data_IF_221470386506
#
_entry.id   IF_221470386506
#
_cell.length_a   1.000
_cell.length_b   1.000
_cell.length_c   1.000
_cell.angle_alpha   90.00
_cell.angle_beta   90.00
_cell.angle_gamma   90.00
#
_symmetry.space_group_name_H-M   'P 1'
#
loop_
_entity.id
_entity.type
_entity.pdbx_description
1 polymer ?
#
# COMPACT_ATOMS: atom_id res chain seq x y z
N UNK A 1 16.55 0.86 5.45
CA UNK A 1 14.92 0.22 5.29
C UNK A 1 13.78 1.05 4.79
N UNK A 2 13.32 0.37 3.44
CA UNK A 2 12.28 1.66 3.62
C UNK A 2 10.59 0.61 3.74
N UNK A 3 9.59 1.34 4.33
CA UNK A 3 8.48 0.73 4.21
C UNK A 3 7.65 0.96 2.77
N UNK A 4 6.67 0.44 3.06
CA UNK A 4 5.85 0.17 1.16
C UNK A 4 5.56 1.83 1.30
N UNK A 5 4.82 2.70 2.32
CA UNK A 5 4.64 3.99 2.06
C UNK A 5 5.69 4.68 1.68
N UNK A 6 6.52 4.02 1.15
CA UNK A 6 7.47 5.72 0.61
C UNK A 6 8.53 4.73 -0.47
N UNK A 7 7.81 5.53 -1.93
CA UNK A 7 8.67 5.39 -2.95
C UNK A 7 9.49 4.98 -3.20
N UNK A 8 9.83 3.52 -3.46
CA UNK A 8 11.30 3.30 -3.41
C UNK A 8 11.92 3.70 -4.78
N UNK A 9 10.97 3.37 -6.05
CA UNK A 9 11.40 3.71 -7.32
C UNK A 9 12.16 5.14 -7.16
N UNK A 10 11.39 6.19 -6.41
CA UNK A 10 11.16 7.72 -6.90
C UNK A 10 12.77 7.71 -6.23
N UNK A 11 12.94 7.16 -4.72
CA UNK A 11 13.90 7.15 -4.26
C UNK A 11 15.48 6.97 -5.33
N UNK A 12 15.64 5.89 -5.76
CA UNK A 12 16.21 5.56 -6.61
C UNK A 12 16.51 6.58 -7.71
N UNK A 13 15.66 6.96 -8.41
CA UNK A 13 15.79 7.71 -9.31
C UNK A 13 16.42 9.32 -8.85
N UNK A 14 15.83 9.41 -7.64
CA UNK A 14 16.83 10.69 -7.01
C UNK A 14 17.83 10.54 -6.53
N UNK A 15 18.91 9.22 -6.40
CA UNK A 15 19.77 8.83 -5.40
C UNK A 15 20.73 8.37 -6.23
N UNK A 16 20.48 8.30 -7.91
CA UNK A 16 21.25 7.48 -8.78
C UNK A 16 22.69 7.87 -8.92
N UNK A 17 22.72 8.91 -8.42
CA UNK A 17 24.24 9.43 -8.82
C UNK A 17 25.38 9.57 -7.02
N UNK A 18 24.34 8.92 -5.99
CA UNK A 18 25.43 8.71 -4.72
C UNK A 18 25.44 7.34 -5.16
N UNK A 19 26.60 6.92 -4.48
CA UNK A 19 26.88 5.64 -4.08
C UNK A 19 26.31 4.52 -2.61
N UNK A 20 25.21 4.69 -3.17
CA UNK A 20 24.08 4.10 -1.92
C UNK A 20 23.02 3.14 -2.20
N UNK A 21 23.05 1.90 -1.50
CA UNK A 21 22.14 1.12 -1.70
C UNK A 21 21.17 1.35 -0.88
N UNK A 22 19.56 0.88 -1.63
CA UNK A 22 18.22 0.98 -1.54
C UNK A 22 17.62 -0.66 -1.40
N UNK A 23 17.41 -0.25 -0.05
CA UNK A 23 16.35 -1.57 0.49
C UNK A 23 15.00 -0.98 1.10
N UNK A 24 14.21 -1.76 0.43
CA UNK A 24 12.41 -1.23 0.43
C UNK A 24 11.73 -2.08 -0.21
N UNK A 25 9.84 -2.64 0.54
CA UNK A 25 9.16 -3.30 0.02
C UNK A 25 8.42 -2.10 -0.96
N UNK A 26 8.12 -3.04 -2.29
CA UNK A 26 7.51 -1.91 -2.78
C UNK A 26 6.08 -2.47 -2.61
N UNK A 27 5.01 -1.88 -3.01
CA UNK A 27 3.12 -1.72 -2.33
C UNK A 27 2.80 -2.51 -3.84
N UNK A 28 2.05 -3.55 -3.55
CA UNK A 28 1.17 -4.70 -4.68
C UNK A 28 0.52 -3.80 -5.28
N UNK A 29 -0.06 -2.59 -5.41
CA UNK A 29 -0.95 -1.70 -6.00
C UNK A 29 -0.12 -1.30 -7.17
N UNK A 30 1.34 -1.55 -7.02
CA UNK A 30 2.16 -0.58 -8.27
C UNK A 30 2.30 -1.47 -9.50
N UNK A 31 1.94 -1.39 -10.92
CA UNK A 31 2.21 -2.18 -11.81
C UNK A 31 3.32 -1.60 -12.22
N UNK A 32 4.47 -2.99 -12.28
CA UNK A 32 5.40 -2.87 -12.85
C UNK A 32 5.80 -3.56 -14.55
N UNK A 33 6.04 -2.50 -15.09
CA UNK A 33 5.99 -2.45 -16.54
C UNK A 33 7.34 -2.82 -17.14
N UNK A 34 6.93 -4.47 -18.18
CA UNK A 34 8.28 -4.82 -18.66
C UNK A 34 9.11 -3.11 -19.59
N UNK A 35 10.37 -3.70 -19.91
CA UNK A 35 11.02 -2.67 -20.87
C UNK A 35 10.63 -2.49 -22.07
N UNK A 36 10.22 -1.16 -22.82
CA UNK A 36 9.84 -1.17 -24.01
C UNK A 36 10.14 -1.46 -25.06
N UNK A 37 9.85 -2.52 -25.65
CA UNK A 37 10.71 -3.53 -26.77
C UNK A 37 11.16 -2.33 -27.57
N UNK A 38 12.84 -2.72 -28.64
CA UNK A 38 13.32 -1.57 -29.05
C UNK A 38 13.00 -1.30 -30.25
N UNK A 39 12.20 -0.37 -30.41
CA UNK A 39 11.43 0.24 -31.95
C UNK A 39 12.38 -0.78 -33.27
N UNK A 40 12.59 -1.61 -33.62
CA UNK A 40 13.17 -1.33 -35.37
C UNK A 40 12.80 -0.57 -36.19
N UNK A 41 13.72 -0.73 -37.56
CA UNK A 41 13.70 0.35 -38.43
C UNK A 41 12.20 -0.33 -39.10
N UNK A 42 11.18 0.03 -38.55
CA UNK A 42 10.20 -0.12 -39.49
C UNK A 42 10.01 0.54 -41.20
N UNK A 43 10.02 -0.31 -41.77
CA UNK A 43 9.30 0.56 -43.08
C UNK A 43 8.05 1.34 -42.82
N UNK A 44 8.20 2.83 -42.93
CA UNK A 44 7.50 4.00 -42.67
C UNK A 44 6.09 2.91 -42.31
N UNK A 45 5.45 2.38 -43.66
CA UNK A 45 4.10 1.41 -43.35
C UNK A 45 3.80 0.97 -42.81
N UNK A 46 4.91 0.46 -41.59
CA UNK A 46 4.47 -1.04 -40.90
C UNK A 46 4.39 0.08 -39.55
N UNK A 47 4.89 1.32 -39.36
CA UNK A 47 4.38 1.49 -37.99
C UNK A 47 3.12 3.24 -38.68
N UNK A 48 2.56 3.33 -39.42
CA UNK A 48 1.53 4.22 -39.76
C UNK A 48 0.31 3.25 -39.55
N UNK A 49 0.88 1.90 -39.88
CA UNK A 49 -0.71 0.49 -39.97
C UNK A 49 -0.71 0.29 -38.58
N UNK A 50 0.36 0.12 -38.01
CA UNK A 50 0.12 0.02 -36.65
C UNK A 50 -0.82 0.89 -35.64
N UNK A 51 -0.13 2.09 -36.10
CA UNK A 51 -1.12 3.49 -35.54
C UNK A 51 -2.73 3.56 -35.83
N UNK A 52 -3.15 2.95 -37.20
CA UNK A 52 -4.33 2.88 -37.93
C UNK A 52 -4.72 1.65 -37.28
N UNK A 53 -4.78 0.94 -36.46
CA UNK A 53 -5.28 -0.17 -36.05
C UNK A 53 -5.71 -0.19 -34.20
N UNK A 54 -4.82 1.55 -34.18
CA UNK A 54 -5.30 1.77 -32.48
C UNK A 54 -6.40 2.82 -32.41
N UNK A 55 -7.83 2.20 -32.05
CA UNK A 55 -8.38 3.19 -32.12
C UNK A 55 -8.49 4.30 -31.25
N UNK A 56 -8.17 5.52 -31.28
CA UNK A 56 -8.21 6.55 -30.40
C UNK A 56 -9.76 6.29 -29.81
N UNK A 57 -9.61 6.18 -28.35
CA UNK A 57 -10.53 6.25 -27.47
C UNK A 57 -11.22 7.91 -27.58
N UNK A 58 -12.73 7.98 -27.64
CA UNK A 58 -12.99 8.88 -27.75
C UNK A 58 -13.08 9.97 -26.27
N UNK A 59 -13.74 11.19 -25.69
CA UNK A 59 -13.51 11.15 -24.32
C UNK A 59 -14.72 11.04 -24.02
N UNK A 60 -15.90 10.86 -24.84
CA UNK A 60 -17.14 9.86 -24.69
C UNK A 60 -17.15 8.26 -24.22
N UNK A 61 -15.70 7.42 -24.61
CA UNK A 61 -15.49 6.54 -24.40
C UNK A 61 -14.99 6.10 -22.81
N UNK A 62 -14.34 7.23 -22.76
CA UNK A 62 -13.75 7.20 -21.24
C UNK A 62 -15.17 7.54 -19.81
N UNK A 63 -14.97 6.70 -18.94
CA UNK A 63 -15.67 6.82 -17.36
C UNK A 63 -15.53 8.24 -17.07
N UNK A 64 -16.75 8.48 -17.07
CA UNK A 64 -16.58 9.99 -16.59
C UNK A 64 -15.59 9.87 -15.37
N UNK A 65 -15.34 10.88 -14.91
CA UNK A 65 -13.82 11.09 -13.75
C UNK A 65 -14.94 11.50 -12.76
N UNK A 66 -15.24 10.16 -11.96
CA UNK A 66 -15.84 9.93 -10.98
C UNK A 66 -16.01 11.31 -10.14
N UNK A 67 -17.11 12.34 -9.77
CA UNK A 67 -17.32 13.29 -9.26
C UNK A 67 -16.25 13.57 -8.03
N UNK A 68 -15.39 14.70 -7.66
CA UNK A 68 -14.89 15.15 -6.35
C UNK A 68 -15.42 14.71 -5.36
N UNK A 69 -15.04 13.68 -4.55
CA UNK A 69 -16.00 12.91 -3.53
C UNK A 69 -15.64 14.22 -2.59
N UNK A 70 -16.25 14.79 -2.00
CA UNK A 70 -15.87 15.38 -0.73
C UNK A 70 -15.93 14.56 0.36
N UNK A 71 -14.02 15.20 0.55
CA UNK A 71 -13.43 14.54 1.66
C UNK A 71 -14.16 14.53 2.97
N UNK A 72 -15.49 13.95 3.51
CA UNK A 72 -15.75 14.04 4.63
C UNK A 72 -14.91 13.70 6.04
N UNK A 73 -13.91 14.52 6.63
CA UNK A 73 -13.34 14.45 7.95
C UNK A 73 -14.13 13.73 8.88
N UNK A 74 -13.99 12.42 9.00
CA UNK A 74 -14.57 11.58 10.04
C UNK A 74 -13.59 11.94 11.31
N UNK A 75 -13.75 12.22 12.29
CA UNK A 75 -13.24 12.73 13.21
C UNK A 75 -13.08 11.64 14.24
N UNK A 76 -11.81 10.94 14.23
CA UNK A 76 -11.54 10.20 15.10
C UNK A 76 -11.43 10.57 16.29
N UNK A 77 -12.48 9.77 16.90
CA UNK A 77 -12.57 10.18 18.52
C UNK A 77 -11.20 9.69 19.04
N UNK A 78 -10.62 10.72 19.73
CA UNK A 78 -9.55 10.55 20.79
C UNK A 78 -9.89 9.69 22.14
N UNK A 79 -9.94 8.70 22.29
CA UNK A 79 -10.11 7.93 23.39
C UNK A 79 -8.78 8.03 23.89
N UNK A 80 -8.64 9.30 24.91
CA UNK A 80 -7.65 9.52 26.21
C UNK A 80 -7.51 8.14 26.68
N UNK A 81 -6.98 7.37 26.82
CA UNK A 81 -6.70 6.09 27.73
C UNK A 81 -5.29 6.19 28.04
N UNK A 82 -4.75 7.30 28.95
CA UNK A 82 -3.60 7.57 29.67
C UNK A 82 -4.30 7.67 30.80
N UNK A 83 -4.19 5.76 31.24
CA UNK A 83 -3.66 5.40 32.82
C UNK A 83 -2.29 3.94 32.58
N UNK A 84 -1.32 4.78 32.93
CA UNK A 84 -0.20 4.27 33.49
C UNK A 84 -0.55 2.26 34.35
N UNK A 85 -0.13 1.73 33.59
CA UNK A 85 0.02 0.42 34.70
C UNK A 85 0.98 -0.39 34.17
N UNK A 86 2.28 0.25 34.98
CA UNK A 86 3.86 -0.08 35.10
C UNK A 86 3.95 -1.84 35.40
N UNK A 87 4.38 -2.28 35.36
CA UNK A 87 5.22 -3.84 35.52
C UNK A 87 4.55 -4.52 36.71
N UNK A 88 4.23 -6.02 36.64
CA UNK A 88 4.46 -6.82 37.38
C UNK A 88 5.71 -6.93 38.24
N UNK A 89 5.85 -7.65 39.39
CA UNK A 89 5.86 -9.39 39.59
C UNK A 89 5.32 -10.01 40.71
N UNK A 90 5.10 -11.62 40.26
CA UNK A 90 5.49 -12.43 41.41
C UNK A 90 4.27 -12.58 42.71
N UNK A 91 4.37 -13.62 43.44
CA UNK A 91 4.20 -14.97 43.30
C UNK A 91 3.41 -15.61 44.75
N UNK A 92 3.14 -16.34 44.56
CA UNK A 92 2.59 -18.02 45.48
C UNK A 92 1.15 -18.67 45.21
N UNK A 93 1.06 -19.69 44.69
CA UNK A 93 0.67 -20.83 45.90
C UNK A 93 -0.89 -20.23 46.81
N UNK A 94 -1.55 -20.91 46.40
CA UNK A 94 -2.28 -22.56 46.61
C UNK A 94 -3.18 -22.80 46.41
N UNK A 95 -3.80 -23.60 45.73
CA UNK A 95 -5.43 -24.59 45.97
C UNK A 95 -5.46 -24.74 47.63
N UNK A 96 -6.52 -24.53 47.76
CA UNK A 96 -7.71 -26.19 47.62
C UNK A 96 -9.41 -25.59 47.28
N UNK A 97 -9.43 -26.46 46.69
CA UNK A 97 -11.05 -26.76 46.89
C UNK A 97 -11.15 -27.92 47.74
N UNK A 98 -12.72 -28.22 48.50
CA UNK A 98 -13.66 -28.06 47.92
C UNK A 98 -14.90 -27.62 48.98
N UNK A 99 -15.82 -27.16 48.50
CA UNK A 99 -17.52 -27.62 49.15
C UNK A 99 -18.56 -27.51 48.70
N UNK A 100 -19.51 -28.57 48.07
CA UNK A 100 -20.87 -28.96 48.01
C UNK A 100 -21.35 -28.43 49.57
N UNK A 101 -22.49 -28.03 49.10
CA UNK A 101 -23.36 -27.62 50.24
C UNK A 101 -24.84 -28.17 49.54
N UNK A 102 -25.53 -29.13 49.81
CA UNK A 102 -26.69 -29.46 49.03
C UNK A 102 -28.34 -29.31 49.99
N UNK A 103 -29.04 -29.00 48.92
CA UNK A 103 -30.39 -29.21 49.50
C UNK A 103 -30.94 -27.40 50.54
N UNK A 104 -32.01 -27.11 49.79
CA UNK A 104 -33.32 -26.85 50.43
C UNK A 104 -34.52 -26.69 48.74
#
# INVERSE_FOLDING_TARGET
MTDAGYDVTRLAWVLRDLPVELVGRIRGDRVMRLPKPPRLPEDERSAAQARAKVPLRQAADMAPASGHHPHRHRELRQSSASTAMTSAPSSGSTSPAPRRVATY
#
